data_IF_878988079086
#
_entry.id   IF_878988079086
#
_cell.length_a   1.000
_cell.length_b   1.000
_cell.length_c   1.000
_cell.angle_alpha   90.00
_cell.angle_beta   90.00
_cell.angle_gamma   90.00
#
_symmetry.space_group_name_H-M   'P 1'
#
loop_
_entity.id
_entity.type
_entity.pdbx_description
1 polymer ?
#
# COMPACT_ATOMS: atom_id res chain seq x y z
N UNK A 1 12.71 28.63 1.78
CA UNK A 1 11.61 27.15 2.13
C UNK A 1 12.44 26.32 2.75
N UNK A 2 11.46 25.87 3.87
CA UNK A 2 11.57 24.26 3.77
C UNK A 2 11.27 23.26 3.30
N UNK A 3 12.35 22.12 2.89
CA UNK A 3 12.24 21.21 2.02
C UNK A 3 11.71 20.03 3.01
N UNK A 4 10.38 19.23 2.22
CA UNK A 4 10.13 18.19 3.34
C UNK A 4 10.34 16.96 2.95
N UNK A 5 10.61 15.63 3.84
CA UNK A 5 10.67 14.94 3.38
C UNK A 5 9.56 13.59 4.41
N UNK A 6 9.48 12.27 3.82
CA UNK A 6 8.50 11.39 4.55
C UNK A 6 8.31 10.15 3.81
N UNK A 7 8.72 9.10 4.74
CA UNK A 7 8.51 7.75 4.48
C UNK A 7 7.08 7.29 3.81
N UNK A 8 6.86 6.28 2.75
CA UNK A 8 5.36 5.71 2.54
C UNK A 8 5.74 4.21 2.22
N UNK A 9 5.00 3.76 2.88
CA UNK A 9 4.62 2.58 2.43
C UNK A 9 3.06 1.81 1.33
N UNK A 10 3.88 1.18 0.82
CA UNK A 10 2.66 0.73 -0.20
C UNK A 10 2.08 -0.56 -0.02
N UNK A 11 0.77 -1.06 1.15
CA UNK A 11 0.66 -2.01 1.83
C UNK A 11 -0.91 -2.42 0.97
N UNK A 12 -1.11 -3.89 0.92
CA UNK A 12 -2.26 -4.02 0.39
C UNK A 12 -2.13 -5.84 0.05
N UNK A 13 -3.03 -6.40 -0.71
CA UNK A 13 -3.47 -7.83 -1.27
C UNK A 13 -1.89 -8.17 -1.99
N UNK A 14 -2.08 -9.06 -2.78
CA UNK A 14 -1.25 -9.42 -3.80
C UNK A 14 -1.61 -9.29 -5.22
N UNK A 15 -1.28 -8.70 -6.07
CA UNK A 15 -1.74 -8.24 -7.32
C UNK A 15 -2.79 -7.24 -7.31
N UNK A 16 -2.89 -6.27 -6.19
CA UNK A 16 -3.69 -5.41 -6.62
C UNK A 16 -3.53 -4.37 -7.14
N UNK A 17 -2.08 -3.93 -7.63
CA UNK A 17 -1.36 -3.10 -8.39
C UNK A 17 -0.03 -1.69 -7.91
N UNK A 18 0.17 -2.27 -6.56
CA UNK A 18 1.48 -1.87 -5.83
C UNK A 18 2.10 -1.33 -6.82
N UNK A 19 3.36 -2.23 -7.21
CA UNK A 19 4.31 -1.88 -8.06
C UNK A 19 3.78 -1.08 -9.30
N UNK A 20 2.78 -1.07 -10.14
CA UNK A 20 2.11 -0.13 -10.97
C UNK A 20 2.14 0.82 -10.92
N UNK A 21 1.39 1.30 -9.77
CA UNK A 21 1.55 2.57 -8.78
C UNK A 21 2.59 3.50 -8.48
N UNK A 22 3.10 2.54 -8.48
CA UNK A 22 4.62 3.02 -7.96
C UNK A 22 6.07 3.59 -9.20
N UNK A 23 5.94 2.59 -9.74
CA UNK A 23 6.41 3.02 -11.17
C UNK A 23 5.54 4.10 -12.18
N UNK A 24 4.29 4.15 -11.93
CA UNK A 24 3.88 5.44 -12.35
C UNK A 24 3.96 7.03 -11.75
N UNK A 25 3.95 6.66 -10.39
CA UNK A 25 4.56 8.03 -9.94
C UNK A 25 5.89 7.97 -9.87
N UNK A 26 6.67 7.04 -9.58
CA UNK A 26 8.03 7.79 -10.18
C UNK A 26 8.73 7.78 -11.30
N UNK A 27 7.50 7.93 -12.28
CA UNK A 27 8.11 8.27 -13.58
C UNK A 27 8.88 7.36 -14.53
N UNK A 28 9.41 6.33 -14.03
CA UNK A 28 10.45 5.39 -14.81
C UNK A 28 9.87 3.81 -14.10
N UNK A 29 10.58 2.93 -15.15
CA UNK A 29 10.28 1.22 -14.61
C UNK A 29 11.23 1.04 -13.88
N UNK A 30 11.13 1.53 -12.17
CA UNK A 30 12.49 1.38 -11.41
C UNK A 30 12.21 -0.16 -10.42
N UNK A 31 11.25 -0.23 -10.28
CA UNK A 31 10.73 -1.28 -9.45
C UNK A 31 10.57 -2.42 -10.62
N UNK A 32 11.54 -3.46 -10.30
CA UNK A 32 11.68 -5.05 -10.85
C UNK A 32 10.81 -5.89 -9.92
N UNK A 33 9.77 -5.99 -11.29
CA UNK A 33 8.97 -7.00 -11.01
C UNK A 33 9.37 -8.36 -10.69
N UNK A 34 10.24 -8.84 -9.06
CA UNK A 34 11.01 -9.71 -9.24
C UNK A 34 9.87 -10.27 -7.81
N UNK A 35 9.54 -12.26 -8.60
CA UNK A 35 9.27 -13.15 -7.48
C UNK A 35 9.86 -13.69 -6.70
N UNK A 36 11.16 -13.01 -6.05
CA UNK A 36 11.94 -13.53 -4.77
C UNK A 36 12.11 -12.57 -3.63
N UNK A 37 11.91 -12.93 -2.90
CA UNK A 37 11.97 -12.81 -1.31
C UNK A 37 13.40 -13.61 -1.11
N UNK A 38 13.52 -12.53 0.27
CA UNK A 38 14.71 -12.49 1.02
C UNK A 38 15.99 -11.46 0.76
N UNK A 39 16.56 -11.10 2.10
CA UNK A 39 17.75 -10.27 2.26
C UNK A 39 17.80 -8.84 2.78
N UNK A 40 17.40 -8.14 2.74
CA UNK A 40 17.44 -7.09 3.84
C UNK A 40 16.27 -6.55 4.53
N UNK A 41 16.50 -5.90 5.94
CA UNK A 41 15.12 -5.34 6.92
C UNK A 41 15.22 -4.01 5.87
N UNK A 42 14.36 -3.75 5.44
CA UNK A 42 13.88 -2.22 4.70
C UNK A 42 14.49 -1.59 3.38
N UNK A 43 14.26 -2.12 2.67
CA UNK A 43 14.67 -1.89 0.98
C UNK A 43 13.61 -0.58 0.94
N UNK A 44 14.93 0.54 0.52
CA UNK A 44 13.95 1.70 -0.09
C UNK A 44 13.63 1.35 -1.82
N UNK A 45 12.68 1.44 -2.15
CA UNK A 45 11.68 0.93 -3.60
C UNK A 45 11.26 1.88 -4.48
N UNK A 46 11.82 3.06 -4.13
CA UNK A 46 11.68 4.66 -4.87
C UNK A 46 11.58 5.44 -4.11
N UNK A 47 12.25 6.48 -5.11
CA UNK A 47 12.39 7.97 -4.26
C UNK A 47 11.77 8.51 -5.42
N UNK A 48 10.93 9.79 -5.29
CA UNK A 48 10.14 11.04 -5.85
C UNK A 48 10.76 11.93 -5.21
N UNK A 49 11.65 12.73 -6.37
CA UNK A 49 11.86 14.19 -5.87
C UNK A 49 11.21 14.74 -6.56
N UNK A 50 10.35 16.40 -5.75
CA UNK A 50 9.57 17.35 -6.39
C UNK A 50 10.89 18.45 -5.61
N UNK A 51 10.09 19.74 -6.21
CA UNK A 51 10.94 21.11 -6.11
C UNK A 51 11.60 21.75 -4.59
N UNK A 52 10.54 21.01 -3.67
CA UNK A 52 10.46 21.50 -2.09
C UNK A 52 9.82 20.25 -1.50
N UNK A 53 9.86 19.10 -1.81
CA UNK A 53 9.64 17.70 -0.79
C UNK A 53 10.25 16.32 -1.48
N UNK A 54 10.77 15.29 -0.73
CA UNK A 54 11.04 14.24 -1.08
C UNK A 54 10.03 12.91 -0.64
N UNK A 55 9.82 12.18 -1.31
CA UNK A 55 8.64 10.76 -1.30
C UNK A 55 9.59 9.58 -1.12
N UNK A 56 9.88 9.37 0.06
CA UNK A 56 10.74 7.31 -0.02
C UNK A 56 9.89 6.47 0.26
N UNK A 57 9.71 5.54 -0.78
CA UNK A 57 8.44 4.58 -0.85
C UNK A 57 9.74 3.28 -0.28
N UNK A 58 8.97 2.51 0.65
CA UNK A 58 9.70 1.46 1.26
C UNK A 58 8.60 0.01 1.14
N UNK A 59 9.86 -0.67 0.63
CA UNK A 59 8.81 -2.03 0.73
C UNK A 59 8.45 -2.49 2.00
N UNK A 60 7.35 -3.13 1.72
CA UNK A 60 6.88 -3.72 3.03
C UNK A 60 6.65 -5.53 1.87
N UNK A 61 6.65 -6.37 2.57
CA UNK A 61 6.76 -7.74 2.23
C UNK A 61 5.22 -7.76 2.43
N UNK A 62 4.80 -8.16 1.14
CA UNK A 62 3.05 -8.26 1.17
C UNK A 62 3.14 -9.65 2.02
N UNK A 63 1.63 -8.90 2.35
CA UNK A 63 0.95 -9.20 3.48
C UNK A 63 0.10 -10.56 3.32
N UNK A 64 0.61 -11.89 2.72
CA UNK A 64 -0.13 -13.21 2.25
C UNK A 64 -0.19 -14.35 3.69
N UNK A 65 -1.60 -14.64 3.77
CA UNK A 65 -1.94 -15.84 4.62
C UNK A 65 -1.39 -17.17 4.11
N UNK A 66 -0.11 -17.71 4.40
CA UNK A 66 0.52 -18.67 4.21
C UNK A 66 1.09 -19.25 5.72
N UNK A 67 0.85 -21.04 5.76
CA UNK A 67 0.79 -21.68 6.72
C UNK A 67 2.06 -21.70 7.79
N UNK A 68 3.16 -21.03 7.16
CA UNK A 68 4.86 -22.21 7.87
C UNK A 68 5.03 -20.75 9.21
N UNK A 69 5.83 -21.36 10.01
CA UNK A 69 6.26 -21.09 11.48
C UNK A 69 7.07 -19.33 10.70
N UNK A 70 8.15 -19.73 9.58
CA UNK A 70 8.57 -19.02 9.02
C UNK A 70 8.00 -16.89 8.76
N UNK A 71 6.71 -17.61 8.38
CA UNK A 71 6.49 -16.65 8.14
C UNK A 71 5.39 -15.46 9.19
N UNK A 72 5.49 -16.24 10.26
CA UNK A 72 4.34 -15.09 10.96
C UNK A 72 6.01 -14.33 11.81
N UNK A 73 7.30 -14.54 11.71
CA UNK A 73 8.79 -13.49 11.40
C UNK A 73 8.42 -12.83 10.68
N UNK A 74 7.86 -13.30 9.14
CA UNK A 74 7.83 -12.32 7.97
C UNK A 74 7.04 -11.04 7.98
N UNK A 75 5.66 -11.40 8.70
CA UNK A 75 4.70 -10.57 8.88
C UNK A 75 4.76 -9.62 10.04
N UNK A 76 5.43 -10.06 11.51
CA UNK A 76 5.94 -9.59 12.15
C UNK A 76 6.50 -8.43 11.12
N UNK A 77 8.10 -8.82 10.51
CA UNK A 77 8.54 -7.84 9.88
C UNK A 77 7.99 -7.09 9.06
N UNK A 78 7.01 -7.18 8.54
CA UNK A 78 6.41 -6.84 7.92
C UNK A 78 5.52 -5.58 8.05
N UNK A 79 4.86 -5.98 9.39
CA UNK A 79 4.88 -4.70 10.46
C UNK A 79 5.38 -4.65 11.26
N UNK A 80 6.58 -4.31 11.45
CA UNK A 80 7.90 -3.40 11.95
C UNK A 80 8.09 -2.50 11.31
N UNK A 81 8.06 -2.49 9.92
CA UNK A 81 7.92 -1.49 8.58
C UNK A 81 6.64 -0.60 8.95
N UNK A 82 5.97 -1.07 9.49
CA UNK A 82 4.71 0.10 9.27
C UNK A 82 5.06 1.30 10.54
N UNK A 83 6.03 0.69 11.90
CA UNK A 83 6.47 1.85 12.62
C UNK A 83 7.18 2.57 12.39
N UNK A 84 8.31 2.38 11.14
CA UNK A 84 9.33 2.97 10.15
C UNK A 84 8.72 4.28 9.39
N UNK A 85 7.74 3.87 8.77
CA UNK A 85 6.72 4.99 7.56
C UNK A 85 6.45 6.20 8.16
N UNK A 86 6.17 7.07 8.05
CA UNK A 86 5.25 8.37 8.07
C UNK A 86 3.74 7.87 7.83
N UNK A 87 3.64 7.35 6.53
CA UNK A 87 2.42 7.25 5.91
C UNK A 87 2.18 5.74 5.33
N UNK A 88 0.79 5.26 5.61
CA UNK A 88 0.55 3.87 5.04
C UNK A 88 -0.58 4.25 4.48
N UNK A 89 -0.29 3.78 2.62
CA UNK A 89 -1.14 3.72 1.18
C UNK A 89 -1.52 2.34 1.39
N UNK A 90 -2.87 2.21 2.06
CA UNK A 90 -3.15 0.69 1.69
C UNK A 90 -4.24 0.65 0.53
N UNK A 91 -3.84 -0.11 -0.19
CA UNK A 91 -4.39 -0.58 -1.45
C UNK A 91 -5.11 -1.56 -1.61
N UNK A 92 -6.46 -1.57 -2.74
CA UNK A 92 -7.26 -3.00 -2.73
C UNK A 92 -7.61 -2.41 -4.34
N UNK A 93 -8.25 -3.41 -4.31
CA UNK A 93 -9.18 -2.83 -5.95
C UNK A 93 -10.18 -3.69 -6.48
N UNK A 94 -10.63 -2.70 -6.84
CA UNK A 94 -12.57 -2.88 -7.18
C UNK A 94 -13.16 -4.44 -7.04
N UNK A 95 -12.21 -4.66 -8.61
CA UNK A 95 -12.70 -6.11 -8.89
C UNK A 95 -12.93 -7.20 -7.49
N UNK A 96 -12.06 -6.95 -6.37
CA UNK A 96 -11.84 -7.90 -5.12
C UNK A 96 -12.06 -6.67 -3.52
N UNK A 97 -13.25 -5.84 -3.85
CA UNK A 97 -13.04 -5.45 -2.73
C UNK A 97 -13.16 -6.26 -0.96
N UNK A 98 -13.47 -7.49 -1.35
CA UNK A 98 -13.94 -8.41 0.32
C UNK A 98 -12.35 -9.33 0.20
N UNK A 99 -11.69 -8.86 -0.41
CA UNK A 99 -10.44 -9.76 -0.33
C UNK A 99 -9.24 -9.90 1.80
N UNK A 100 -9.51 -11.36 1.68
CA UNK A 100 -9.36 -11.60 3.08
C UNK A 100 -8.60 -11.46 3.55
N UNK A 101 -7.29 -10.76 2.97
CA UNK A 101 -6.09 -9.92 3.51
C UNK A 101 -6.43 -8.83 4.09
N UNK A 102 -6.85 -8.11 3.62
CA UNK A 102 -7.63 -6.47 4.09
C UNK A 102 -7.77 -6.41 5.43
N UNK A 103 -8.92 -7.36 6.12
CA UNK A 103 -9.39 -7.29 7.33
C UNK A 103 -7.89 -7.57 8.40
N UNK A 104 -7.40 -8.76 7.79
CA UNK A 104 -5.63 -8.81 8.59
C UNK A 104 -4.98 -7.48 8.65
N UNK A 105 -4.74 -6.78 7.60
CA UNK A 105 -4.10 -5.37 7.10
C UNK A 105 -4.49 -4.53 8.54
N UNK A 106 -6.11 -3.73 8.18
CA UNK A 106 -6.68 -2.81 8.66
C UNK A 106 -6.43 -3.39 10.30
N UNK A 107 -6.46 -4.06 10.53
CA UNK A 107 -6.13 -4.76 12.18
C UNK A 107 -4.77 -4.71 12.98
N UNK A 108 -3.75 -4.64 11.41
CA UNK A 108 -2.74 -4.04 12.27
C UNK A 108 -2.45 -2.67 11.60
N UNK A 109 -3.04 -1.76 11.25
CA UNK A 109 -2.76 -0.36 10.80
C UNK A 109 -3.18 0.21 12.05
N UNK A 110 -4.42 -0.25 12.91
CA UNK A 110 -5.12 0.17 14.06
C UNK A 110 -4.24 -0.13 15.14
N UNK A 111 -2.73 -0.90 15.14
CA UNK A 111 -2.19 -0.83 16.22
C UNK A 111 -0.82 0.43 16.06
N UNK A 112 -1.06 0.59 15.03
CA UNK A 112 0.28 1.86 14.99
C UNK A 112 -0.30 3.49 14.78
N UNK A 113 -1.76 3.70 14.94
CA UNK A 113 -2.16 4.76 14.56
C UNK A 113 -0.88 5.96 13.72
N UNK A 114 -0.53 5.31 12.80
CA UNK A 114 0.22 6.03 11.48
C UNK A 114 -1.70 6.69 10.56
N UNK A 115 -0.64 8.05 10.05
CA UNK A 115 -1.53 8.27 8.99
C UNK A 115 -1.72 7.46 7.77
N UNK A 116 -3.05 7.51 7.30
CA UNK A 116 -3.58 5.98 6.51
C UNK A 116 -4.73 6.39 5.38
N UNK A 117 -4.08 6.47 4.20
CA UNK A 117 -4.96 6.70 2.78
C UNK A 117 -5.24 5.25 2.43
N UNK A 118 -6.51 5.43 2.00
CA UNK A 118 -6.88 3.95 1.20
C UNK A 118 -6.57 4.19 -0.06
N UNK A 119 -6.61 3.79 -1.49
CA UNK A 119 -6.76 3.48 -2.55
C UNK A 119 -7.57 2.28 -3.46
N UNK A 120 -8.23 2.71 -3.58
CA UNK A 120 -9.18 1.83 -4.85
C UNK A 120 -8.78 1.93 -5.98
N UNK A 121 -7.87 0.62 -6.55
CA UNK A 121 -7.26 0.52 -7.75
C UNK A 121 -8.55 -0.55 -8.75
N UNK A 122 -7.58 -0.15 -9.78
CA UNK A 122 -8.32 -0.62 -11.15
C UNK A 122 -9.81 -0.24 -11.48
N UNK A 123 -10.27 1.11 -11.19
CA UNK A 123 -11.25 1.80 -11.54
C UNK A 123 -11.47 1.53 -12.99
N UNK A 124 -10.94 1.41 -13.77
CA UNK A 124 -11.53 1.22 -15.37
C UNK A 124 -11.53 -0.10 -15.62
N UNK A 125 -11.49 -0.70 -14.57
CA UNK A 125 -12.72 -2.04 -14.74
C UNK A 125 -13.72 -2.18 -14.52
N UNK A 126 -14.69 -1.32 -14.00
CA UNK A 126 -16.14 -0.57 -13.92
C UNK A 126 -16.72 0.27 -13.55
N UNK A 127 -17.39 0.49 -12.65
CA UNK A 127 -18.05 1.71 -13.36
C UNK A 127 -18.76 2.23 -11.57
N UNK A 128 -19.15 3.58 -12.10
CA UNK A 128 -19.12 4.55 -10.57
C UNK A 128 -20.45 4.23 -9.60
N UNK A 129 -21.03 3.18 -10.11
CA UNK A 129 -22.20 2.72 -9.14
C UNK A 129 -21.90 1.34 -8.51
N UNK A 130 -20.67 0.52 -9.14
CA UNK A 130 -19.87 -0.04 -8.29
C UNK A 130 -18.92 0.26 -7.28
N UNK A 131 -18.42 1.59 -7.41
CA UNK A 131 -17.22 1.82 -6.74
C UNK A 131 -17.80 2.75 -5.40
N UNK A 132 -19.25 3.44 -5.43
CA UNK A 132 -19.26 4.57 -4.80
C UNK A 132 -19.49 3.31 -3.57
N UNK A 133 -20.27 1.99 -3.43
CA UNK A 133 -20.71 1.20 -2.39
C UNK A 133 -18.99 0.72 -1.63
N UNK A 134 -18.08 0.59 -2.55
CA UNK A 134 -16.86 0.27 -1.94
C UNK A 134 -16.58 1.42 -1.01
N UNK A 135 -16.45 2.36 -1.60
CA UNK A 135 -15.85 3.93 -1.02
C UNK A 135 -16.89 3.61 0.33
N UNK A 136 -17.92 3.74 0.61
CA UNK A 136 -19.20 3.71 1.87
C UNK A 136 -18.55 2.75 2.61
N UNK A 137 -18.26 1.74 2.10
CA UNK A 137 -18.49 0.00 2.83
C UNK A 137 -16.83 0.38 3.43
N UNK A 138 -15.88 1.34 3.28
CA UNK A 138 -14.33 1.34 3.85
C UNK A 138 -14.24 2.85 4.51
N UNK A 139 -15.39 3.57 4.27
CA UNK A 139 -15.88 4.59 5.61
C UNK A 139 -15.95 4.30 6.68
N UNK A 140 -16.69 3.19 6.66
CA UNK A 140 -17.59 2.23 7.93
C UNK A 140 -16.50 1.44 8.94
N UNK A 141 -15.53 1.16 7.70
CA UNK A 141 -14.57 0.14 8.84
C UNK A 141 -13.35 0.55 9.23
N UNK A 142 -13.17 1.99 8.91
CA UNK A 142 -11.58 2.29 8.89
C UNK A 142 -11.34 4.00 8.64
N UNK A 143 -11.14 4.72 10.09
CA UNK A 143 -11.15 5.89 9.61
C UNK A 143 -10.39 6.53 9.20
N UNK A 144 -10.29 6.23 7.25
CA UNK A 144 -8.57 6.73 6.55
C UNK A 144 -8.66 8.83 6.81
N UNK A 145 -7.37 8.89 6.73
CA UNK A 145 -7.26 10.02 6.61
C UNK A 145 -7.82 10.59 4.74
N UNK A 146 -7.41 10.09 3.56
CA UNK A 146 -8.32 9.78 2.35
C UNK A 146 -8.56 9.45 1.73
N UNK A 147 -9.58 8.78 1.07
CA UNK A 147 -9.85 7.49 -0.38
C UNK A 147 -10.28 8.10 -1.78
N UNK A 148 -8.90 7.47 -2.06
CA UNK A 148 -8.57 7.77 -3.70
C UNK A 148 -9.16 6.87 -4.47
N UNK A 149 -9.99 6.80 -5.52
CA UNK A 149 -9.93 6.08 -6.30
C UNK A 149 -9.17 5.81 -7.42
N UNK A 150 -8.43 5.39 -7.87
CA UNK A 150 -7.59 5.29 -8.95
C UNK A 150 -7.42 4.37 -10.29
N UNK A 151 -6.74 4.18 -11.25
CA UNK A 151 -6.46 2.73 -12.18
C UNK A 151 -4.93 3.85 -12.50
N UNK A 152 -4.60 2.84 -11.81
CA UNK A 152 -2.70 2.88 -11.98
C UNK A 152 -2.38 2.66 -13.19
N UNK A 153 -2.70 2.48 -14.03
CA UNK A 153 -3.26 1.67 -15.74
C UNK A 153 -2.79 3.50 -16.40
N UNK A 154 -3.74 5.01 -16.18
CA UNK A 154 -4.38 5.70 -16.74
C UNK A 154 -4.09 7.02 -15.89
#
# INVERSE_FOLDING_TARGET
MSFLSGFIAIIGPANVGKSTLLNRILGKKLAIVSPKPQTTRNRIIGIYHGDNYQMVFMDTPGIHRTRTALHKSMVESAFAAFHEVDILLLMIEMGHPDDPEILSILNNIERVKKTCILVINKIDLGSKERLLPIIEKYRQKYPFDAIFPVSALQ
#
